data_IF_916473302750
#
_entry.id   IF_916473302750
#
_cell.length_a   1.000
_cell.length_b   1.000
_cell.length_c   1.000
_cell.angle_alpha   90.00
_cell.angle_beta   90.00
_cell.angle_gamma   90.00
#
_symmetry.space_group_name_H-M   'P 1'
#
loop_
_entity.id
_entity.type
_entity.pdbx_description
1 polymer ?
#
# COMPACT_ATOMS: atom_id res chain seq x y z
N UNK A 1 14.49 -2.86 10.19
CA UNK A 1 14.02 -3.98 10.00
C UNK A 1 12.60 -3.57 10.58
N UNK A 2 11.64 -3.79 9.29
CA UNK A 2 9.70 -3.50 9.78
C UNK A 2 10.05 -4.92 11.06
N UNK A 3 9.18 -3.55 12.43
CA UNK A 3 8.50 -4.51 12.89
C UNK A 3 7.07 -5.10 12.70
N UNK A 4 6.81 -6.29 12.75
CA UNK A 4 5.40 -6.95 12.05
C UNK A 4 4.33 -6.83 13.08
N UNK A 5 4.01 -5.77 13.84
CA UNK A 5 3.67 -5.44 14.74
C UNK A 5 2.41 -5.03 13.87
N UNK A 6 1.04 -5.41 14.05
CA UNK A 6 -0.27 -4.82 14.01
C UNK A 6 -1.00 -3.92 15.20
N UNK A 7 -1.25 -2.15 14.62
CA UNK A 7 -1.45 -1.55 15.91
C UNK A 7 -2.87 -1.29 15.76
N UNK A 8 -3.85 -0.90 16.36
CA UNK A 8 -5.16 -0.67 16.59
C UNK A 8 -5.76 -0.13 15.38
N UNK A 9 -4.89 1.07 14.68
CA UNK A 9 -5.12 1.75 13.22
C UNK A 9 -5.22 0.54 12.52
N UNK A 10 -4.69 -0.38 12.18
CA UNK A 10 -4.10 -0.96 10.98
C UNK A 10 -3.44 -1.17 10.66
N UNK A 11 -2.46 -0.19 11.14
CA UNK A 11 -0.80 -0.13 10.19
C UNK A 11 0.27 -0.98 10.90
N UNK A 12 0.50 -1.58 10.07
CA UNK A 12 2.34 -2.53 10.48
C UNK A 12 3.30 -1.93 10.72
N UNK A 13 4.49 -1.70 12.09
CA UNK A 13 5.12 -1.23 11.97
C UNK A 13 5.75 -1.10 14.01
N UNK A 14 6.41 -0.32 13.88
CA UNK A 14 6.18 0.35 15.57
C UNK A 14 6.15 1.33 15.52
N UNK A 15 5.14 1.68 16.96
CA UNK A 15 4.39 2.88 17.02
C UNK A 15 5.67 4.14 17.10
N UNK A 16 7.00 3.94 17.22
CA UNK A 16 7.84 4.55 17.37
C UNK A 16 8.02 5.39 15.33
N UNK A 17 7.98 4.08 15.22
CA UNK A 17 8.00 4.43 13.67
C UNK A 17 7.01 5.02 13.00
N UNK A 18 5.80 4.69 13.41
CA UNK A 18 4.72 5.93 12.49
C UNK A 18 4.60 6.83 13.00
N UNK A 19 5.18 7.25 14.22
CA UNK A 19 4.87 8.24 15.20
C UNK A 19 5.91 9.67 14.27
N UNK A 20 7.02 8.42 14.16
CA UNK A 20 8.12 9.61 13.75
C UNK A 20 7.76 9.82 11.63
N UNK A 21 7.23 9.24 11.17
CA UNK A 21 6.46 9.49 9.76
C UNK A 21 5.69 10.64 9.70
N UNK A 22 5.19 11.31 10.70
CA UNK A 22 4.41 12.41 10.79
C UNK A 22 5.43 13.44 10.77
N UNK A 23 6.30 13.60 11.43
CA UNK A 23 7.23 14.41 11.83
C UNK A 23 8.48 14.75 10.88
N UNK A 24 8.73 13.67 9.53
CA UNK A 24 9.52 14.12 8.86
C UNK A 24 9.35 15.47 8.05
N UNK A 25 10.47 15.81 7.47
CA UNK A 25 10.20 17.26 7.43
C UNK A 25 9.64 16.63 5.15
N UNK A 26 10.02 15.78 4.76
CA UNK A 26 9.61 15.07 3.39
C UNK A 26 9.89 13.57 3.59
N UNK A 27 9.26 12.29 3.00
CA UNK A 27 9.16 11.76 3.21
C UNK A 27 8.75 10.96 1.24
N UNK A 28 9.71 9.55 1.17
CA UNK A 28 8.80 8.98 -0.12
C UNK A 28 8.38 7.56 0.29
N UNK A 29 6.93 7.53 -0.36
CA UNK A 29 6.26 6.54 -0.37
C UNK A 29 6.35 5.43 -1.29
N UNK A 30 5.91 4.11 -1.39
CA UNK A 30 5.83 2.99 -2.63
C UNK A 30 4.17 3.15 -2.41
N UNK A 31 3.88 2.90 -3.39
CA UNK A 31 2.27 3.13 -3.54
C UNK A 31 2.43 1.81 -5.03
N UNK A 32 1.39 0.84 -4.51
CA UNK A 32 0.98 -0.49 -4.66
C UNK A 32 -0.33 -0.52 -4.29
N UNK A 33 -1.16 -1.33 -5.83
CA UNK A 33 -2.26 -1.80 -5.63
C UNK A 33 -2.59 -2.83 -6.95
N UNK A 34 -3.57 -3.96 -6.53
CA UNK A 34 -4.20 -4.76 -7.49
C UNK A 34 -2.88 -5.45 -8.03
N UNK A 35 -2.46 -6.63 -7.65
CA UNK A 35 -1.30 -7.33 -7.65
C UNK A 35 -2.28 -8.80 -8.04
N UNK A 36 -3.31 -8.96 -7.72
CA UNK A 36 -3.81 -10.20 -8.15
C UNK A 36 -3.05 -11.56 -8.34
N UNK A 37 -2.39 -12.03 -7.10
CA UNK A 37 -1.91 -13.47 -6.72
C UNK A 37 -0.92 -12.74 -7.95
N UNK A 38 0.22 -11.98 -8.37
CA UNK A 38 1.36 -11.54 -8.65
C UNK A 38 2.35 -10.98 -7.49
N UNK A 39 2.38 -11.97 -6.82
CA UNK A 39 3.30 -11.97 -5.56
C UNK A 39 4.69 -11.31 -5.79
N UNK A 40 5.42 -12.13 -6.79
CA UNK A 40 6.82 -11.98 -7.68
C UNK A 40 6.70 -10.20 -8.37
N UNK A 41 5.61 -9.97 -8.73
CA UNK A 41 6.02 -8.86 -9.09
C UNK A 41 6.18 -8.00 -7.84
N UNK A 42 4.83 -8.14 -7.05
CA UNK A 42 4.87 -7.15 -6.01
C UNK A 42 6.49 -7.20 -5.16
N UNK A 43 6.67 -8.71 -4.76
CA UNK A 43 7.96 -8.67 -4.22
C UNK A 43 9.20 -7.75 -4.69
N UNK A 44 9.15 -7.95 -5.97
CA UNK A 44 10.58 -7.26 -7.16
C UNK A 44 10.39 -6.00 -7.04
N UNK A 45 8.94 -5.41 -7.08
CA UNK A 45 8.79 -3.94 -6.76
C UNK A 45 9.27 -2.96 -5.67
N UNK A 46 8.92 -3.86 -4.62
CA UNK A 46 9.65 -3.86 -3.05
C UNK A 46 10.93 -3.83 -2.73
N UNK A 47 11.91 -4.55 -3.57
CA UNK A 47 12.86 -5.04 -3.52
C UNK A 47 13.74 -4.06 -4.04
N UNK A 48 13.25 -3.57 -5.26
CA UNK A 48 13.88 -2.15 -6.01
C UNK A 48 13.97 -0.73 -5.71
N UNK A 49 12.78 -0.60 -4.91
CA UNK A 49 12.19 0.76 -4.50
C UNK A 49 11.94 1.09 -2.99
N UNK A 50 11.91 0.14 -2.46
CA UNK A 50 11.13 -0.03 -0.69
C UNK A 50 12.31 0.75 0.02
N UNK A 51 13.46 0.45 -0.41
CA UNK A 51 14.54 0.77 0.90
C UNK A 51 15.00 2.15 1.07
N UNK A 52 14.31 2.47 -0.42
CA UNK A 52 14.72 4.38 -0.11
C UNK A 52 12.82 5.08 0.54
N UNK A 53 12.09 4.53 0.96
CA UNK A 53 10.71 4.58 1.09
C UNK A 53 10.70 4.23 2.85
N UNK A 54 10.05 5.48 3.57
CA UNK A 54 9.66 5.65 4.82
C UNK A 54 8.09 4.49 4.98
N UNK A 55 7.45 4.17 3.82
CA UNK A 55 6.84 3.65 4.47
C UNK A 55 5.81 2.76 2.94
N UNK A 56 5.73 1.34 2.88
CA UNK A 56 4.57 0.68 1.25
C UNK A 56 3.26 1.16 1.94
N UNK A 57 2.34 1.80 1.00
CA UNK A 57 0.80 1.63 0.59
C UNK A 57 0.56 0.50 -0.27
N UNK A 58 -0.31 -0.63 0.26
CA UNK A 58 -0.85 -1.41 -0.53
C UNK A 58 -2.63 -1.00 -0.41
N UNK A 59 -3.42 -0.29 -1.87
CA UNK A 59 -4.67 -0.36 -1.73
C UNK A 59 -4.90 -1.63 -2.47
N UNK A 60 -5.24 -2.77 -1.82
CA UNK A 60 -6.29 -3.55 -2.11
C UNK A 60 -6.15 -4.62 -3.14
N UNK A 61 -7.36 -5.34 -3.53
CA UNK A 61 -6.67 -6.58 -4.53
C UNK A 61 -5.59 -7.39 -4.57
N UNK A 62 -5.50 -7.82 -3.38
CA UNK A 62 -4.19 -8.83 -3.77
C UNK A 62 -3.67 -8.80 -2.30
N UNK A 63 -4.17 -8.91 -1.14
CA UNK A 63 -3.89 -8.63 0.02
C UNK A 63 -3.05 -10.35 0.29
N UNK A 64 -3.48 -11.26 0.20
CA UNK A 64 -2.76 -12.55 0.42
C UNK A 64 -1.29 -12.32 -0.26
N UNK A 65 -0.97 -11.67 -1.84
CA UNK A 65 0.39 -11.21 -2.08
C UNK A 65 1.13 -9.87 -1.34
N UNK A 66 0.28 -9.25 -0.28
CA UNK A 66 1.12 -8.67 0.30
C UNK A 66 1.72 -8.97 2.06
N UNK A 67 0.72 -9.83 2.50
CA UNK A 67 0.86 -10.77 3.36
C UNK A 67 1.70 -11.88 3.18
N UNK A 68 2.28 -12.33 1.97
CA UNK A 68 3.33 -13.41 1.86
C UNK A 68 4.45 -12.50 1.77
N UNK A 69 4.32 -11.06 1.19
CA UNK A 69 5.91 -10.16 1.34
C UNK A 69 6.18 -9.83 3.02
N UNK A 70 5.17 -9.56 3.72
CA UNK A 70 5.45 -9.37 4.85
C UNK A 70 5.82 -10.47 5.60
N UNK A 71 5.23 -11.69 5.70
CA UNK A 71 6.05 -12.72 5.83
C UNK A 71 7.51 -13.38 5.58
N UNK A 72 7.78 -13.04 3.97
CA UNK A 72 8.91 -13.00 3.53
C UNK A 72 10.02 -12.32 3.98
N UNK A 73 9.89 -11.46 4.89
CA UNK A 73 10.66 -10.52 5.67
C UNK A 73 11.25 -11.22 6.88
N UNK A 74 10.37 -12.24 7.29
CA UNK A 74 11.19 -13.45 8.22
C UNK A 74 12.25 -14.53 8.06
N UNK A 75 11.95 -14.45 6.23
CA UNK A 75 12.67 -15.38 6.22
C UNK A 75 13.85 -15.10 4.98
N UNK A 76 14.13 -13.84 5.04
CA UNK A 76 15.13 -13.36 3.92
C UNK A 76 15.55 -11.91 4.80
N UNK A 77 16.67 -12.14 5.14
CA UNK A 77 17.28 -10.80 5.93
C UNK A 77 17.52 -9.63 4.46
N UNK A 78 17.88 -9.93 3.58
CA UNK A 78 18.24 -8.90 2.05
C UNK A 78 17.22 -8.49 1.72
N UNK A 79 15.91 -9.32 1.99
CA UNK A 79 14.52 -8.63 1.30
C UNK A 79 13.94 -7.51 2.80
N UNK A 80 14.14 -7.92 3.65
CA UNK A 80 14.11 -7.20 5.52
C UNK A 80 14.52 -5.92 4.97
N UNK A 81 15.46 -6.27 4.64
CA UNK A 81 16.13 -4.30 4.79
C UNK A 81 16.05 -3.59 3.27
N UNK A 82 14.96 -3.93 2.78
CA UNK A 82 14.22 -3.48 1.33
C UNK A 82 13.04 -3.13 1.45
N UNK A 83 12.58 -3.91 2.93
CA UNK A 83 11.08 -3.57 3.01
C UNK A 83 11.02 -2.40 3.96
N UNK A 84 10.14 -1.22 3.58
CA UNK A 84 10.03 0.09 4.48
C UNK A 84 9.50 -0.19 5.79
N UNK A 85 9.70 0.42 7.01
CA UNK A 85 9.58 -0.01 8.39
C UNK A 85 7.71 0.35 8.65
N UNK A 86 7.62 1.17 8.07
CA UNK A 86 5.83 1.09 8.15
C UNK A 86 5.26 0.62 6.49
N UNK A 87 4.33 -0.29 7.24
CA UNK A 87 2.88 -0.80 5.88
C UNK A 87 1.63 -0.35 6.34
N UNK A 88 0.86 0.19 5.42
CA UNK A 88 -0.50 0.75 5.53
C UNK A 88 -1.48 -0.06 4.29
N UNK A 89 -2.18 -0.56 4.16
CA UNK A 89 -2.68 -1.61 3.52
C UNK A 89 -4.28 -1.59 3.61
N UNK A 90 -5.10 -1.89 2.50
CA UNK A 90 -6.73 -1.56 2.85
C UNK A 90 -7.17 -2.74 2.01
N UNK A 91 -8.39 -3.77 2.38
CA UNK A 91 -8.54 -4.65 1.39
C UNK A 91 -9.34 -3.76 0.37
N UNK A 92 -9.17 -4.72 -0.81
CA UNK A 92 -10.19 -4.82 -1.96
C UNK A 92 -11.62 -5.50 -2.17
N UNK A 93 -11.75 -5.42 -3.44
CA UNK A 93 -13.56 -6.09 -3.51
C UNK A 93 -12.88 -7.47 -3.00
N UNK A 94 -11.97 -8.36 -3.50
CA UNK A 94 -11.99 -9.50 -3.79
C UNK A 94 -10.90 -10.21 -2.42
N UNK A 95 -10.57 -9.27 -1.52
CA UNK A 95 -9.91 -9.46 -0.44
C UNK A 95 -10.91 -9.65 0.94
N UNK A 96 -10.60 -10.38 2.09
CA UNK A 96 -11.30 -10.88 3.27
C UNK A 96 -10.90 -9.37 4.44
N UNK A 97 -11.83 -9.79 5.14
CA UNK A 97 -11.72 -8.72 6.20
C UNK A 97 -10.50 -9.27 7.18
N UNK A 98 -9.99 -10.33 7.36
CA UNK A 98 -8.67 -11.06 8.25
C UNK A 98 -8.35 -12.18 7.22
N UNK A 99 -6.64 -11.76 7.39
CA UNK A 99 -5.73 -12.80 6.49
C UNK A 99 -4.93 -13.42 7.30
N UNK A 100 -4.77 -15.11 7.01
CA UNK A 100 -4.02 -15.71 8.11
C UNK A 100 -2.32 -15.45 7.74
N UNK A 101 -1.44 -15.47 8.49
CA UNK A 101 -0.07 -14.98 8.75
C UNK A 101 0.56 -16.24 9.45
N UNK A 102 2.31 -16.06 9.45
CA UNK A 102 2.92 -17.12 9.81
C UNK A 102 3.64 -16.33 10.75
N UNK A 103 3.91 -15.32 10.98
CA UNK A 103 3.65 -14.05 11.93
C UNK A 103 3.05 -13.69 12.92
N UNK A 104 3.75 -13.52 14.84
CA UNK A 104 2.92 -13.00 15.54
C UNK A 104 2.67 -12.07 15.20
N UNK A 105 1.52 -11.04 14.72
CA UNK A 105 1.41 -9.48 14.83
C UNK A 105 1.12 -9.04 15.82
N UNK A 106 0.61 -9.66 17.23
CA UNK A 106 0.54 -9.36 18.10
C UNK A 106 1.41 -9.70 19.91
N UNK A 107 2.55 -9.54 19.85
CA UNK A 107 2.85 -10.62 20.79
C UNK A 107 3.12 -10.24 21.65
N UNK A 108 2.49 -9.53 22.64
CA UNK A 108 1.86 -8.94 24.10
C UNK A 108 1.03 -9.18 24.27
N UNK A 109 -0.04 -9.21 23.22
CA UNK A 109 -1.26 -10.05 23.77
C UNK A 109 -1.46 -10.74 24.16
N UNK A 110 -1.77 -11.54 25.57
CA UNK A 110 -2.66 -12.31 26.14
C UNK A 110 -3.34 -13.48 25.52
N UNK A 111 -3.25 -13.24 24.28
CA UNK A 111 -4.24 -14.35 23.13
C UNK A 111 -3.91 -15.82 23.21
N UNK A 112 -2.02 -16.14 23.68
CA UNK A 112 -1.58 -17.75 23.72
C UNK A 112 -2.53 -18.44 24.28
N UNK A 113 -3.85 -17.82 25.19
CA UNK A 113 -3.83 -19.14 25.82
C UNK A 113 -4.84 -19.78 25.24
N UNK A 114 -5.19 -19.65 24.13
CA UNK A 114 -6.59 -21.10 23.54
C UNK A 114 -5.53 -21.88 22.09
N UNK A 115 -4.19 -21.93 21.82
CA UNK A 115 -3.48 -22.74 21.18
C UNK A 115 -3.34 -23.96 21.26
N UNK A 116 -4.47 -25.02 21.73
CA UNK A 116 -4.74 -26.44 21.89
C UNK A 116 -4.61 -27.45 20.59
N UNK A 117 -4.00 -26.99 19.54
CA UNK A 117 -4.30 -27.66 18.29
C UNK A 117 -3.03 -27.25 17.12
N UNK A 118 -2.17 -27.73 17.75
CA UNK A 118 -1.22 -27.69 17.08
C UNK A 118 -0.52 -28.38 15.27
N UNK A 119 -1.69 -28.03 14.45
CA UNK A 119 -1.62 -28.84 13.63
C UNK A 119 -1.63 -28.18 12.17
N UNK A 120 -2.05 -26.40 12.21
CA UNK A 120 -2.04 -25.76 10.78
C UNK A 120 -1.19 -24.76 10.96
N UNK A 121 -0.66 -24.87 9.46
CA UNK A 121 0.36 -23.62 8.98
C UNK A 121 0.09 -22.07 9.30
N UNK A 122 -0.99 -21.57 9.93
CA UNK A 122 -1.20 -20.37 10.19
C UNK A 122 -1.66 -19.93 11.46
N UNK A 123 -0.61 -19.73 12.32
CA UNK A 123 -1.34 -19.40 14.02
C UNK A 123 -1.84 -18.22 14.08
N UNK A 124 -1.67 -17.18 12.79
CA UNK A 124 -2.22 -15.81 13.50
C UNK A 124 -2.83 -15.17 12.55
N UNK A 125 -3.28 -13.86 12.75
CA UNK A 125 -4.51 -13.41 11.33
C UNK A 125 -3.89 -11.89 12.06
N UNK A 126 -4.09 -10.92 10.84
CA UNK A 126 -4.42 -9.69 10.45
C UNK A 126 -5.44 -9.35 10.52
N UNK A 127 -6.04 -8.51 10.94
CA UNK A 127 -7.32 -7.43 10.42
C UNK A 127 -6.86 -6.42 9.11
N UNK A 128 -7.83 -6.80 8.19
CA UNK A 128 -7.35 -5.90 6.95
C UNK A 128 -8.44 -4.62 7.01
N UNK A 129 -8.29 -3.29 7.25
CA UNK A 129 -9.38 -2.50 7.10
C UNK A 129 -9.68 -1.94 5.52
N UNK A 130 -10.91 -1.91 5.74
CA UNK A 130 -11.66 -1.10 4.59
C UNK A 130 -11.25 0.60 3.91
N UNK A 131 -10.82 1.05 5.33
CA UNK A 131 -9.74 2.31 4.69
C UNK A 131 -8.86 2.54 6.18
N UNK A 132 -7.57 3.35 5.65
CA UNK A 132 -6.78 3.45 6.92
C UNK A 132 -6.71 5.50 6.58
N UNK A 133 -6.00 5.95 7.82
CA UNK A 133 -5.63 7.12 7.90
C UNK A 133 -4.12 7.10 8.18
N UNK A 134 -3.46 7.72 7.81
CA UNK A 134 -1.73 7.87 7.83
C UNK A 134 -1.66 9.38 7.57
N UNK A 135 -1.00 9.71 8.60
CA UNK A 135 0.22 10.62 8.77
C UNK A 135 1.36 11.22 8.06
N UNK A 136 2.05 11.80 7.54
CA UNK A 136 3.41 11.77 6.95
C UNK A 136 3.87 13.09 6.57
N UNK A 137 4.56 13.47 7.23
CA UNK A 137 5.10 14.75 7.23
C UNK A 137 4.33 15.41 7.06
N UNK A 138 3.52 15.87 8.18
CA UNK A 138 2.48 16.86 8.51
C UNK A 138 1.31 16.76 7.70
N UNK A 139 1.41 15.58 6.44
CA UNK A 139 -0.12 15.59 5.81
C UNK A 139 -0.69 14.77 5.95
N UNK A 140 -2.14 14.31 5.77
CA UNK A 140 -2.93 13.35 6.17
C UNK A 140 -3.60 12.85 4.54
N UNK A 141 -3.22 11.47 4.98
CA UNK A 141 -3.30 10.55 3.73
C UNK A 141 -4.90 9.72 4.52
N UNK A 142 -5.51 9.78 3.40
CA UNK A 142 -6.63 8.79 3.69
C UNK A 142 -6.29 7.63 2.27
N UNK A 143 -6.77 6.47 2.89
CA UNK A 143 -6.28 5.40 1.74
C UNK A 143 -7.75 4.49 1.82
N UNK A 144 -8.18 4.57 0.90
CA UNK A 144 -9.33 3.04 -0.03
C UNK A 144 -8.96 2.33 -1.07
N UNK A 145 -9.37 1.57 -1.34
CA UNK A 145 -9.36 0.63 -2.06
C UNK A 145 -10.26 1.29 -3.32
N UNK A 146 -11.51 1.78 -3.27
CA UNK A 146 -12.61 3.23 -4.03
C UNK A 146 -13.54 1.97 -4.71
N UNK A 147 -13.69 0.95 -3.99
CA UNK A 147 -15.39 0.09 -4.86
C UNK A 147 -16.17 0.46 -4.23
N UNK A 148 -15.77 1.03 -3.19
CA UNK A 148 -17.13 1.34 -1.87
C UNK A 148 -17.54 3.15 -2.13
N UNK A 149 -16.60 3.62 -2.87
CA UNK A 149 -16.63 5.01 -3.24
C UNK A 149 -17.24 5.00 -4.93
N UNK A 150 -17.35 4.29 -5.17
CA UNK A 150 -17.61 4.04 -6.76
C UNK A 150 -16.53 4.63 -7.70
N UNK A 151 -14.97 4.41 -7.75
CA UNK A 151 -13.85 4.83 -8.03
C UNK A 151 -14.45 5.25 -9.74
N UNK A 152 -15.12 3.89 -10.53
CA UNK A 152 -15.16 3.95 -11.77
C UNK A 152 -16.20 5.05 -11.86
N UNK A 153 -17.30 5.23 -11.55
CA UNK A 153 -17.90 6.75 -11.49
C UNK A 153 -17.96 7.95 -11.30
N UNK A 154 -16.43 8.08 -11.11
CA UNK A 154 -16.09 9.61 -10.74
C UNK A 154 -15.02 9.21 -9.23
N UNK A 155 -14.81 10.65 -9.17
CA UNK A 155 -13.98 11.03 -7.57
C UNK A 155 -14.82 11.79 -6.37
N UNK A 156 -16.39 11.63 -6.87
CA UNK A 156 -16.75 12.91 -5.78
C UNK A 156 -17.30 12.44 -4.62
N UNK A 157 -17.50 11.16 -4.79
CA UNK A 157 -17.87 10.31 -3.65
C UNK A 157 -16.42 10.92 -2.12
N UNK A 158 -15.85 10.28 -3.28
CA UNK A 158 -14.18 10.03 -2.34
C UNK A 158 -13.67 11.52 -1.76
N UNK A 159 -14.21 12.54 -2.90
CA UNK A 159 -13.56 13.30 -2.21
C UNK A 159 -14.62 13.89 -1.26
N UNK A 160 -15.68 13.85 -0.97
CA UNK A 160 -16.28 13.69 -0.05
C UNK A 160 -16.02 13.19 1.54
N UNK A 161 -15.52 11.76 1.29
CA UNK A 161 -15.13 11.34 2.42
C UNK A 161 -13.84 11.96 2.96
N UNK A 162 -12.81 12.49 2.11
CA UNK A 162 -11.35 13.03 1.67
C UNK A 162 -11.63 14.14 2.69
N UNK A 163 -12.73 15.03 2.43
CA UNK A 163 -12.77 16.21 3.17
C UNK A 163 -13.69 15.84 4.46
N UNK A 164 -14.24 14.77 5.20
CA UNK A 164 -14.53 13.99 6.55
C UNK A 164 -13.37 13.91 7.05
N UNK A 165 -12.48 13.79 6.59
CA UNK A 165 -11.24 12.85 6.88
C UNK A 165 -10.05 13.91 6.94
N UNK A 166 -10.42 15.04 6.81
CA UNK A 166 -9.13 16.11 6.47
C UNK A 166 -7.96 15.56 5.84
N UNK A 167 -8.14 14.88 4.74
CA UNK A 167 -7.31 14.29 4.01
C UNK A 167 -6.79 15.23 2.72
N UNK A 168 -5.59 15.32 2.82
CA UNK A 168 -4.83 16.31 1.93
C UNK A 168 -4.17 15.85 0.87
N UNK A 169 -4.24 13.92 1.10
CA UNK A 169 -3.71 13.19 -0.21
C UNK A 169 -5.10 11.77 0.27
N UNK A 170 -5.52 11.71 -1.22
CA UNK A 170 -5.89 9.96 -1.26
C UNK A 170 -5.31 9.19 -2.29
N UNK A 171 -5.07 8.03 -1.50
CA UNK A 171 -4.24 6.48 -2.44
C UNK A 171 -5.66 5.89 -2.48
N UNK A 172 -5.72 5.58 -3.83
CA UNK A 172 -6.84 4.39 -3.68
C UNK A 172 -6.13 3.46 -5.27
N UNK A 173 -6.80 2.27 -5.53
CA UNK A 173 -6.62 1.32 -6.58
C UNK A 173 -8.27 1.26 -7.26
N UNK A 174 -8.57 -0.10 -7.34
CA UNK A 174 -9.84 -0.28 -7.94
C UNK A 174 -10.01 -0.43 -9.73
N UNK A 175 -9.81 0.79 -9.94
CA UNK A 175 -9.76 1.05 -11.30
C UNK A 175 -9.05 0.32 -12.57
N UNK A 176 -7.71 0.21 -11.70
CA UNK A 176 -6.21 -0.34 -12.31
C UNK A 176 -5.75 0.53 -13.68
N UNK A 177 -6.02 1.81 -13.32
CA UNK A 177 -5.59 2.72 -14.30
C UNK A 177 -4.68 3.65 -13.59
N UNK A 178 -3.61 3.50 -13.76
CA UNK A 178 -2.78 4.95 -13.36
C UNK A 178 -3.01 6.49 -13.17
N UNK A 179 -3.50 7.12 -12.48
CA UNK A 179 -3.94 8.36 -12.57
C UNK A 179 -3.59 9.51 -11.75
N UNK A 180 -3.29 10.61 -11.51
CA UNK A 180 -3.06 11.87 -11.01
C UNK A 180 -4.11 12.58 -11.15
N UNK A 181 -5.11 13.24 -9.90
CA UNK A 181 -6.13 14.45 -9.92
C UNK A 181 -5.80 15.13 -8.61
N UNK A 182 -6.36 16.51 -8.89
CA UNK A 182 -6.57 17.60 -8.10
C UNK A 182 -7.47 18.03 -7.86
N UNK A 183 -8.33 17.42 -7.10
CA UNK A 183 -10.11 18.43 -6.69
C UNK A 183 -10.31 19.14 -5.15
N UNK A 184 -10.06 20.38 -4.87
CA UNK A 184 -10.35 21.20 -3.62
C UNK A 184 -8.83 20.97 -3.05
N UNK A 185 -7.98 21.28 -3.76
CA UNK A 185 -6.66 21.35 -2.67
C UNK A 185 -6.16 20.05 -2.38
N UNK A 186 -7.32 18.64 -2.62
CA UNK A 186 -6.48 17.39 -2.20
C UNK A 186 -6.40 16.42 -3.14
N UNK A 187 -5.17 16.29 -3.36
CA UNK A 187 -4.47 15.07 -4.34
C UNK A 187 -5.06 13.61 -4.73
N UNK A 188 -5.52 13.10 -5.43
CA UNK A 188 -6.19 11.68 -6.08
C UNK A 188 -4.86 10.74 -6.80
N UNK A 189 -4.56 9.79 -6.04
CA UNK A 189 -3.71 9.27 -6.66
C UNK A 189 -3.71 7.91 -6.94
N UNK A 190 -3.84 7.40 -7.84
CA UNK A 190 -3.80 5.73 -8.31
C UNK A 190 -2.89 4.87 -8.80
N UNK A 191 -1.66 4.38 -8.10
CA UNK A 191 -0.75 3.48 -8.81
C UNK A 191 -1.21 2.30 -9.80
N UNK A 192 -2.37 2.76 -10.45
CA UNK A 192 -2.81 1.11 -11.47
C UNK A 192 -2.67 -0.04 -10.47
N UNK A 193 -2.80 -0.96 -11.96
CA UNK A 193 -2.77 -2.39 -10.99
C UNK A 193 -0.95 -2.86 -11.78
N UNK A 194 -0.35 -3.24 -10.63
CA UNK A 194 0.79 -3.90 -10.94
C UNK A 194 0.75 -5.07 -11.74
N UNK A 195 -0.10 -5.78 -11.68
CA UNK A 195 -0.42 -6.51 -12.62
C UNK A 195 -1.50 -6.33 -13.73
N UNK A 196 -2.54 -6.47 -13.34
CA UNK A 196 -3.98 -6.39 -14.23
C UNK A 196 -4.31 -5.37 -14.77
N UNK A 197 -3.81 -4.33 -15.43
CA UNK A 197 -4.12 -3.37 -16.02
C UNK A 197 -5.06 -2.88 -16.85
N UNK A 198 -6.16 -2.20 -16.48
CA UNK A 198 -7.06 -1.30 -17.58
C UNK A 198 -6.47 -0.11 -18.00
N UNK A 199 -7.35 0.32 -18.97
CA UNK A 199 -7.56 1.62 -19.92
C UNK A 199 -6.86 1.66 -20.98
N UNK A 200 -6.18 2.30 -21.42
CA UNK A 200 -5.42 2.59 -22.78
C UNK A 200 -4.25 3.43 -22.68
N UNK A 201 -3.05 3.04 -23.19
CA UNK A 201 -2.55 1.62 -23.04
C UNK A 201 -2.79 1.23 -21.55
N UNK A 202 -3.16 -0.23 -21.62
CA UNK A 202 -2.86 -1.12 -20.53
C UNK A 202 -1.44 -1.44 -19.92
N UNK A 203 -0.84 -0.55 -19.09
CA UNK A 203 0.53 -0.91 -18.79
C UNK A 203 -0.09 -0.88 -17.30
N UNK A 204 1.20 -2.04 -17.06
CA UNK A 204 0.86 -2.64 -15.41
C UNK A 204 2.16 -1.20 -14.99
N UNK A 205 1.74 -0.97 -13.73
CA UNK A 205 2.00 0.09 -12.78
C UNK A 205 1.83 0.29 -11.44
N UNK A 206 3.07 0.74 -10.86
CA UNK A 206 3.13 1.21 -9.17
C UNK A 206 3.36 2.81 -9.23
N UNK A 207 3.52 3.34 -8.09
CA UNK A 207 3.99 4.56 -7.84
C UNK A 207 5.15 4.95 -6.97
N UNK A 208 6.19 5.88 -7.13
CA UNK A 208 6.53 6.32 -5.71
C UNK A 208 6.05 7.82 -5.77
N UNK A 209 5.55 8.30 -4.04
CA UNK A 209 5.18 9.71 -4.14
C UNK A 209 6.02 9.82 -3.10
N UNK A 210 6.54 11.72 -3.30
CA UNK A 210 7.38 12.27 -2.14
C UNK A 210 6.34 12.98 -1.67
N UNK A 211 6.73 12.47 -0.64
CA UNK A 211 5.31 14.02 0.06
C UNK A 211 6.20 15.11 1.34
N UNK A 212 5.73 16.29 1.33
CA UNK A 212 6.27 17.40 2.01
C UNK A 212 4.99 18.44 2.27
N UNK A 213 5.35 18.90 3.82
CA UNK A 213 4.37 19.77 4.14
C UNK A 213 4.30 21.39 3.32
N UNK A 214 5.44 21.44 2.28
CA UNK A 214 5.05 22.67 1.16
C UNK A 214 3.80 22.17 0.29
N UNK A 215 4.07 23.76 -0.90
CA UNK A 215 2.82 23.96 -1.40
C UNK A 215 2.54 23.00 -2.44
N UNK A 216 3.26 22.04 -2.67
CA UNK A 216 3.08 20.72 -3.64
C UNK A 216 3.56 19.51 -2.55
N UNK A 217 2.45 19.03 -1.85
CA UNK A 217 2.31 18.53 -1.16
C UNK A 217 2.23 16.78 -1.05
N UNK A 218 2.50 16.65 -2.79
CA UNK A 218 2.79 15.08 -3.27
C UNK A 218 3.01 15.16 -4.91
N UNK A 219 4.62 15.04 -5.01
CA UNK A 219 5.65 14.68 -6.46
C UNK A 219 5.25 13.19 -6.62
N UNK A 220 4.53 12.60 -7.58
CA UNK A 220 4.37 11.44 -7.78
C UNK A 220 5.04 11.30 -9.18
N UNK A 221 5.64 10.08 -9.46
CA UNK A 221 6.47 9.52 -10.15
C UNK A 221 5.75 7.79 -10.62
N UNK A 222 5.19 7.81 -11.35
CA UNK A 222 4.65 6.55 -12.24
C UNK A 222 5.68 5.48 -12.79
N UNK A 223 5.86 4.18 -12.45
CA UNK A 223 6.33 3.60 -13.41
C UNK A 223 5.37 2.22 -13.57
N UNK A 224 5.57 1.90 -14.67
CA UNK A 224 5.44 0.53 -15.78
C UNK A 224 5.96 -0.29 -15.21
N UNK A 225 5.61 -1.82 -15.73
CA UNK A 225 6.00 -3.08 -15.29
C UNK A 225 6.17 -3.92 -16.54
N UNK A 226 7.35 -3.81 -17.21
CA UNK A 226 7.41 -4.66 -18.38
C UNK A 226 8.54 -6.13 -17.48
N UNK A 227 8.01 -7.05 -18.38
CA UNK A 227 8.14 -8.44 -18.00
C UNK A 227 9.53 -8.91 -19.25
N UNK A 228 10.19 -9.32 -19.38
CA UNK A 228 11.55 -9.85 -19.90
C UNK A 228 11.66 -11.07 -19.27
N UNK A 229 11.52 -11.72 -20.77
CA UNK A 229 11.77 -13.65 -20.74
C UNK A 229 13.15 -13.76 -20.15
N UNK A 230 14.45 -13.17 -20.72
CA UNK A 230 15.72 -13.22 -20.43
C UNK A 230 16.20 -12.20 -19.19
N UNK A 231 15.68 -11.21 -19.02
CA UNK A 231 16.24 -10.00 -17.47
C UNK A 231 15.26 -9.86 -16.62
N UNK A 232 13.80 -10.79 -16.47
CA UNK A 232 13.42 -10.50 -15.33
C UNK A 232 12.37 -9.40 -15.91
N UNK A 233 12.26 -8.13 -14.37
CA UNK A 233 11.31 -7.46 -14.68
C UNK A 233 11.86 -5.94 -15.01
N UNK A 234 11.89 -4.83 -15.81
CA UNK A 234 11.79 -3.76 -15.98
C UNK A 234 11.01 -2.89 -15.94
N UNK A 235 11.47 -1.53 -14.60
CA UNK A 235 10.77 -0.56 -14.40
C UNK A 235 10.90 0.35 -15.24
N UNK A 236 10.01 1.20 -16.11
CA UNK A 236 10.45 2.64 -16.88
C UNK A 236 9.55 3.45 -16.34
N UNK A 237 9.64 4.97 -15.62
CA UNK A 237 8.96 6.08 -15.59
C UNK A 237 8.56 6.07 -16.70
N UNK A 238 6.72 6.99 -16.44
CA UNK A 238 5.61 7.20 -17.28
C UNK A 238 4.49 8.23 -17.09
N UNK A 239 4.39 8.92 -17.73
CA UNK A 239 3.67 9.95 -17.90
C UNK A 239 1.81 9.39 -17.53
N UNK A 240 0.99 9.20 -17.09
CA UNK A 240 -0.11 8.34 -16.85
C UNK A 240 -1.20 8.99 -17.40
N UNK A 241 -1.97 8.41 -18.54
CA UNK A 241 -3.14 9.50 -19.32
C UNK A 241 -4.09 9.93 -18.23
N UNK A 242 -4.85 10.91 -18.28
CA UNK A 242 -5.94 11.59 -18.00
C UNK A 242 -6.99 10.46 -17.84
N UNK A 243 -7.71 9.74 -16.66
CA UNK A 243 -8.89 9.24 -16.40
C UNK A 243 -9.51 9.52 -16.72
N UNK A 244 -10.17 10.87 -16.55
CA UNK A 244 -11.32 11.54 -16.31
C UNK A 244 -11.05 12.87 -16.90
#
# INVERSE_FOLDING_TARGET
MISLLQQDSGLIGSAEEIDALARLANAEVLLISDSHGRKDVLRTIIERFGKSCAAVIFCGDGIGDFCAALSYTQKSKKFAQCFPPVAAFVRGNGDYDFFPVDFDPNPHSDSRKNSAQKNSRAEYEIKIPQTQILKISGINIFITHGHTDGAYYGLNRMAQRASESLADIVFYGHTHVASRTEIDLTYFINPGSCALPRGTPRIPSFATVKISGGQERAETTFFSVYAHISEGLEFVPFAPQPFF
#
